data_IF_433417729699
#
_entry.id   IF_433417729699
#
_cell.length_a   1.000
_cell.length_b   1.000
_cell.length_c   1.000
_cell.angle_alpha   90.00
_cell.angle_beta   90.00
_cell.angle_gamma   90.00
#
_symmetry.space_group_name_H-M   'P 1'
#
loop_
_entity.id
_entity.type
_entity.pdbx_description
1 polymer ?
#
# COMPACT_ATOMS: atom_id res chain seq x y z
N UNK A 1 44.99 -39.10 1.76
CA UNK A 1 44.47 -39.47 2.48
C UNK A 1 42.65 -39.09 1.70
N UNK A 2 41.83 -39.26 1.58
CA UNK A 2 40.73 -39.55 0.39
C UNK A 2 39.48 -38.46 1.69
N UNK A 3 38.55 -37.56 1.52
CA UNK A 3 37.78 -37.07 2.51
C UNK A 3 36.75 -38.23 2.95
N UNK A 4 36.39 -38.14 4.19
CA UNK A 4 35.37 -39.50 4.30
C UNK A 4 34.15 -38.81 4.22
N UNK A 5 33.75 -37.99 3.27
CA UNK A 5 32.91 -37.15 2.61
C UNK A 5 32.65 -37.40 0.84
N UNK A 6 32.14 -38.02 0.60
CA UNK A 6 31.71 -38.58 -1.47
C UNK A 6 31.00 -36.93 -1.23
N UNK A 7 31.66 -37.07 -3.08
CA UNK A 7 31.23 -35.25 -3.28
C UNK A 7 29.77 -35.47 -3.35
N UNK A 8 28.54 -36.38 -3.26
CA UNK A 8 27.59 -35.63 -3.15
C UNK A 8 27.43 -34.91 -1.26
N UNK A 9 27.74 -34.96 -0.46
CA UNK A 9 27.98 -34.95 1.06
C UNK A 9 28.25 -33.41 0.98
N UNK A 10 29.75 -33.38 0.50
CA UNK A 10 30.10 -32.25 -0.01
C UNK A 10 29.38 -30.30 -0.96
N UNK A 11 28.71 -31.33 -2.05
CA UNK A 11 27.60 -30.43 -2.56
C UNK A 11 26.69 -30.20 -1.69
N UNK A 12 25.69 -31.07 -1.33
CA UNK A 12 25.15 -30.84 -0.08
C UNK A 12 25.43 -30.12 1.32
N UNK A 13 26.80 -30.19 2.10
CA UNK A 13 26.97 -29.54 2.83
C UNK A 13 27.39 -28.04 2.16
N UNK A 14 27.59 -27.78 1.57
CA UNK A 14 27.94 -26.30 0.60
C UNK A 14 26.81 -25.49 0.26
N UNK A 15 26.17 -26.67 -0.29
CA UNK A 15 24.70 -25.83 -0.81
C UNK A 15 23.26 -25.42 1.00
N UNK A 16 23.88 -26.05 1.77
CA UNK A 16 22.91 -25.66 3.33
C UNK A 16 23.85 -25.02 3.65
N UNK A 17 25.07 -24.62 3.72
CA UNK A 17 26.24 -23.41 4.29
C UNK A 17 25.66 -21.85 3.37
N UNK A 18 25.50 -21.80 2.15
CA UNK A 18 25.38 -20.93 0.98
C UNK A 18 23.67 -20.14 1.49
N UNK A 19 22.57 -21.37 1.83
CA UNK A 19 21.29 -21.60 1.68
C UNK A 19 21.15 -20.54 3.75
N UNK A 20 21.80 -21.01 4.64
CA UNK A 20 21.89 -20.65 5.89
C UNK A 20 22.59 -19.56 5.68
N UNK A 21 23.61 -18.89 5.02
CA UNK A 21 24.39 -17.73 5.05
C UNK A 21 22.88 -16.53 4.57
N UNK A 22 22.48 -17.12 3.07
CA UNK A 22 21.35 -16.17 2.72
C UNK A 22 20.23 -15.75 3.53
N UNK A 23 19.44 -16.45 4.32
CA UNK A 23 18.92 -16.41 5.64
C UNK A 23 19.05 -15.28 6.38
N UNK A 24 20.40 -15.77 6.82
CA UNK A 24 21.16 -14.73 7.91
C UNK A 24 21.12 -13.37 7.53
N UNK A 25 22.01 -13.19 6.09
CA UNK A 25 21.36 -11.83 5.37
C UNK A 25 20.69 -11.11 5.45
N UNK A 26 19.33 -12.51 5.42
CA UNK A 26 17.82 -11.59 5.14
C UNK A 26 17.20 -11.03 6.48
N UNK A 27 17.69 -11.59 7.62
CA UNK A 27 17.23 -11.45 8.96
C UNK A 27 17.69 -9.90 8.76
N UNK A 28 19.17 -9.75 9.06
CA UNK A 28 19.64 -8.85 8.62
C UNK A 28 19.48 -6.89 8.41
N UNK A 29 18.45 -7.62 6.89
CA UNK A 29 18.34 -6.39 5.98
C UNK A 29 16.75 -5.76 6.58
N UNK A 30 16.66 -4.69 6.79
CA UNK A 30 15.33 -3.79 7.59
C UNK A 30 14.16 -4.13 6.81
N UNK A 31 13.23 -4.81 7.87
CA UNK A 31 12.04 -5.42 7.26
C UNK A 31 11.00 -4.08 7.14
N UNK A 32 11.25 -2.83 6.92
CA UNK A 32 10.79 -1.81 6.82
C UNK A 32 10.93 -1.20 5.20
N UNK A 33 10.22 -0.50 4.72
CA UNK A 33 9.53 -0.05 3.67
C UNK A 33 9.31 1.65 3.71
N UNK A 34 9.43 2.31 2.62
CA UNK A 34 9.19 3.69 2.62
C UNK A 34 8.66 4.14 0.77
N UNK A 35 7.53 4.62 0.70
CA UNK A 35 7.42 4.94 -0.77
C UNK A 35 6.52 6.58 -0.60
N UNK A 36 6.88 6.85 -2.04
CA UNK A 36 6.28 8.52 -1.52
C UNK A 36 6.27 8.86 -3.12
N UNK A 37 4.57 9.56 -3.68
CA UNK A 37 4.63 9.87 -5.29
C UNK A 37 3.82 10.95 -4.55
N UNK A 38 3.59 12.35 -5.65
CA UNK A 38 3.34 13.15 -5.66
C UNK A 38 2.31 13.43 -7.23
N UNK A 39 1.08 14.34 -7.35
CA UNK A 39 0.30 14.93 -8.59
C UNK A 39 0.33 16.38 -8.03
N UNK A 40 0.05 17.01 -9.39
CA UNK A 40 -0.73 17.94 -9.39
C UNK A 40 -2.31 17.97 -10.06
N UNK A 41 -3.37 18.17 -9.03
CA UNK A 41 -5.10 17.77 -9.53
C UNK A 41 -4.93 19.30 -9.83
N UNK A 42 -6.00 19.42 -10.67
CA UNK A 42 -6.73 20.02 -11.53
C UNK A 42 -7.78 20.80 -10.85
N UNK A 43 -7.90 20.89 -9.38
CA UNK A 43 -8.54 21.00 -8.57
C UNK A 43 -8.57 21.81 -7.21
N UNK A 44 -9.93 22.24 -6.29
CA UNK A 44 -9.22 22.65 -5.36
C UNK A 44 -9.25 21.64 -4.39
N UNK A 45 -8.50 22.19 -3.17
CA UNK A 45 -8.36 20.97 -1.91
C UNK A 45 -9.63 20.11 -1.73
N UNK A 46 -10.62 21.74 -1.34
CA UNK A 46 -11.82 20.66 -0.67
C UNK A 46 -12.39 20.06 -2.02
N UNK A 47 -12.51 20.28 -3.00
CA UNK A 47 -12.76 19.35 -4.09
C UNK A 47 -11.97 18.05 -4.10
N UNK A 48 -10.84 17.74 -4.02
CA UNK A 48 -10.29 16.90 -3.80
C UNK A 48 -10.29 15.89 -2.71
N UNK A 49 -10.36 16.78 -1.45
CA UNK A 49 -10.78 16.06 -0.30
C UNK A 49 -11.78 14.92 -0.06
N UNK A 50 -13.25 15.38 -0.72
CA UNK A 50 -14.85 14.63 -0.60
C UNK A 50 -13.85 12.99 -0.87
N UNK A 51 -12.54 13.04 -2.18
CA UNK A 51 -12.70 11.58 -2.75
C UNK A 51 -11.27 10.61 -1.55
N UNK A 52 -10.63 11.41 -0.62
CA UNK A 52 -9.95 11.04 0.43
C UNK A 52 -10.40 10.47 1.63
N UNK A 53 -12.04 11.27 2.24
CA UNK A 53 -12.72 11.51 3.47
C UNK A 53 -13.31 10.04 3.66
N UNK A 54 -13.38 9.25 2.69
CA UNK A 54 -14.48 7.95 2.88
C UNK A 54 -14.37 6.85 2.31
N UNK A 55 -14.28 5.50 2.49
CA UNK A 55 -13.53 4.09 1.67
C UNK A 55 -14.66 4.06 0.50
N UNK A 56 -15.64 4.66 -0.03
CA UNK A 56 -16.15 4.69 -1.23
C UNK A 56 -15.48 5.37 -1.97
N UNK A 57 -14.72 6.61 -1.80
CA UNK A 57 -14.51 7.70 -2.66
C UNK A 57 -12.67 6.97 -2.85
N UNK A 58 -12.03 6.21 -1.99
CA UNK A 58 -10.53 5.31 -2.33
C UNK A 58 -11.17 4.57 -3.40
N UNK A 59 -12.35 3.77 -3.23
CA UNK A 59 -12.63 2.71 -4.19
C UNK A 59 -12.24 2.98 -5.65
N UNK A 60 -12.84 4.53 -6.14
CA UNK A 60 -12.51 5.16 -7.35
C UNK A 60 -11.24 5.54 -8.08
N UNK A 61 -10.37 5.52 -7.45
CA UNK A 61 -9.01 5.88 -8.07
C UNK A 61 -7.96 4.70 -7.70
N UNK A 62 -8.20 4.02 -6.21
CA UNK A 62 -6.99 3.23 -5.74
C UNK A 62 -7.84 1.22 -6.32
N UNK A 63 -6.60 0.83 -6.33
CA UNK A 63 -6.74 -0.54 -6.63
C UNK A 63 -8.02 -1.07 -5.27
N UNK A 64 -9.13 -1.66 -5.59
CA UNK A 64 -10.02 -2.11 -5.14
C UNK A 64 -9.94 -4.01 -4.95
N UNK A 65 -10.40 -4.38 -3.61
CA UNK A 65 -11.03 -5.99 -3.97
C UNK A 65 -12.23 -6.19 -4.87
N UNK A 66 -11.82 -7.49 -5.30
CA UNK A 66 -13.28 -7.90 -5.94
C UNK A 66 -13.96 -8.15 -4.91
N UNK A 67 -13.54 -8.93 -4.18
CA UNK A 67 -14.44 -9.84 -3.33
C UNK A 67 -14.20 -9.67 -1.94
N UNK A 68 -15.07 -10.00 -1.09
CA UNK A 68 -15.09 -9.76 0.83
C UNK A 68 -15.13 -8.65 1.25
N UNK A 69 -15.48 -7.74 0.36
CA UNK A 69 -15.60 -6.27 1.16
C UNK A 69 -16.55 -6.00 1.74
N UNK A 70 -16.57 -5.56 3.07
CA UNK A 70 -17.49 -5.11 4.36
C UNK A 70 -17.22 -3.71 4.72
N UNK A 71 -17.84 -2.67 4.75
CA UNK A 71 -17.67 -1.28 5.67
C UNK A 71 -17.71 -1.46 6.60
N UNK A 72 -16.84 -0.96 7.32
CA UNK A 72 -16.29 -0.64 8.89
C UNK A 72 -16.68 0.63 9.62
N UNK A 73 -17.29 0.69 10.44
CA UNK A 73 -17.03 2.42 11.42
C UNK A 73 -18.09 3.41 10.40
N UNK A 74 -18.34 4.37 10.78
CA UNK A 74 -18.66 6.06 9.42
C UNK A 74 -18.80 5.75 8.10
N UNK A 75 -19.80 6.07 7.61
CA UNK A 75 -19.50 6.09 6.42
C UNK A 75 -18.51 7.24 5.51
N UNK A 76 -17.80 8.56 6.60
CA UNK A 76 -16.80 9.48 6.02
C UNK A 76 -16.48 9.88 7.25
N UNK A 77 -14.97 9.75 7.67
CA UNK A 77 -14.05 10.32 8.73
C UNK A 77 -13.06 9.40 9.97
N UNK A 78 -12.91 10.38 10.51
CA UNK A 78 -12.32 9.28 11.31
C UNK A 78 -12.90 7.77 11.90
N UNK A 79 -12.16 6.80 11.85
CA UNK A 79 -12.81 5.33 12.08
C UNK A 79 -13.76 4.81 10.75
N UNK A 80 -13.70 5.56 9.58
CA UNK A 80 -14.12 4.89 8.43
C UNK A 80 -13.02 3.75 8.03
N UNK A 81 -13.73 2.98 7.31
CA UNK A 81 -12.58 1.50 6.94
C UNK A 81 -13.47 0.26 6.02
N UNK A 82 -13.01 -0.50 5.72
CA UNK A 82 -13.22 -1.93 5.31
C UNK A 82 -12.82 -2.89 5.89
N UNK A 83 -13.09 -4.46 5.67
CA UNK A 83 -12.40 -5.14 5.41
C UNK A 83 -12.56 -5.87 4.22
N UNK A 84 -11.47 -6.35 3.57
CA UNK A 84 -11.69 -7.77 2.55
C UNK A 84 -11.24 -8.89 2.72
N UNK A 85 -11.73 -9.93 2.39
CA UNK A 85 -11.18 -11.26 1.80
C UNK A 85 -11.38 -11.61 0.82
N UNK A 86 -9.70 -11.54 -0.03
CA UNK A 86 -9.58 -11.65 -1.46
C UNK A 86 -8.82 -12.98 -1.84
N UNK A 87 -8.61 -13.38 -3.02
CA UNK A 87 -7.86 -14.93 -3.07
C UNK A 87 -6.87 -14.16 -3.60
N UNK A 88 -6.66 -13.18 -4.51
CA UNK A 88 -5.31 -12.30 -5.24
C UNK A 88 -4.91 -11.13 -4.00
N UNK A 89 -5.68 -10.68 -3.18
CA UNK A 89 -4.92 -9.60 -2.55
C UNK A 89 -4.90 -9.70 -1.19
N UNK A 90 -5.94 -11.22 -0.66
CA UNK A 90 -5.51 -11.73 0.34
C UNK A 90 -6.82 -11.08 1.68
N UNK A 91 -6.51 -10.95 2.69
CA UNK A 91 -7.04 -10.46 3.91
C UNK A 91 -6.85 -9.22 4.63
N UNK A 92 -7.40 -8.23 4.86
CA UNK A 92 -6.99 -7.32 5.55
C UNK A 92 -8.36 -6.46 5.82
N UNK A 93 -7.46 -5.26 6.39
CA UNK A 93 -8.67 -4.03 6.97
C UNK A 93 -7.82 -2.35 6.83
N UNK A 94 -8.43 -1.94 6.40
CA UNK A 94 -8.40 -0.56 6.24
C UNK A 94 -9.16 0.41 7.03
N UNK A 95 -8.30 1.24 7.58
CA UNK A 95 -8.65 2.13 7.99
C UNK A 95 -8.37 4.05 8.24
N UNK A 96 -9.19 4.61 8.14
CA UNK A 96 -8.91 6.08 8.10
C UNK A 96 -8.90 6.41 9.63
N UNK A 97 -7.94 6.85 10.04
CA UNK A 97 -7.35 7.31 11.81
C UNK A 97 -7.35 8.53 12.05
N UNK A 98 -7.03 9.67 11.10
CA UNK A 98 -7.29 11.08 11.28
C UNK A 98 -6.98 11.57 9.51
N UNK A 99 -7.94 12.90 10.11
CA UNK A 99 -8.81 13.53 9.12
C UNK A 99 -8.61 15.01 9.65
N UNK A 100 -7.83 15.99 8.64
CA UNK A 100 -7.91 17.09 8.56
C UNK A 100 -8.28 18.30 7.36
N UNK A 101 -9.55 18.64 7.34
CA UNK A 101 -9.99 18.73 6.16
C UNK A 101 -9.12 20.35 5.78
N UNK A 102 -9.27 20.89 4.45
CA UNK A 102 -9.15 19.85 3.38
C UNK A 102 -7.18 19.72 3.21
N UNK A 103 -6.56 19.69 4.12
CA UNK A 103 -5.14 19.10 4.18
C UNK A 103 -4.26 18.26 4.14
N UNK A 104 -5.16 17.14 5.05
CA UNK A 104 -4.53 15.87 5.41
C UNK A 104 -5.42 14.79 6.16
N UNK A 105 -4.68 13.59 5.57
CA UNK A 105 -5.42 12.19 6.24
C UNK A 105 -4.55 11.45 6.81
N UNK A 106 -4.51 10.87 7.45
CA UNK A 106 -4.18 9.58 7.85
C UNK A 106 -4.85 8.11 8.29
N UNK A 107 -4.15 6.74 7.16
CA UNK A 107 -4.95 5.65 7.44
C UNK A 107 -4.02 4.95 7.84
N UNK A 108 -4.32 3.40 7.96
CA UNK A 108 -4.07 2.63 8.30
C UNK A 108 -4.27 1.17 7.76
N UNK A 109 -3.31 0.35 7.18
CA UNK A 109 -3.92 -0.87 6.59
C UNK A 109 -3.16 -2.33 7.33
N UNK A 110 -3.70 -3.01 7.73
CA UNK A 110 -3.01 -4.40 8.30
C UNK A 110 -3.98 -5.61 7.69
N UNK A 111 -2.81 -6.26 7.59
CA UNK A 111 -2.92 -7.52 6.58
C UNK A 111 -2.62 -8.57 7.71
N UNK A 112 -3.40 -9.95 6.64
CA UNK A 112 -2.98 -11.12 7.45
C UNK A 112 -3.29 -11.51 9.09
N UNK A 113 -4.00 -10.42 9.45
CA UNK A 113 -4.45 -10.23 10.98
C UNK A 113 -3.66 -9.53 11.87
N UNK A 114 -2.96 -8.39 11.09
CA UNK A 114 -2.17 -7.56 12.02
C UNK A 114 -0.49 -7.83 11.84
N UNK A 115 -0.20 -9.33 10.79
CA UNK A 115 1.30 -9.27 10.54
C UNK A 115 1.70 -8.68 10.09
N UNK A 116 0.97 -7.35 9.22
CA UNK A 116 2.14 -6.80 8.02
C UNK A 116 1.15 -5.57 8.47
N UNK A 117 1.77 -4.37 8.86
CA UNK A 117 0.88 -3.11 8.56
C UNK A 117 1.51 -1.81 7.64
N UNK A 118 0.29 -1.34 7.11
CA UNK A 118 0.88 -0.31 6.52
C UNK A 118 0.50 1.32 7.00
N UNK A 119 0.94 2.29 7.14
CA UNK A 119 0.83 3.21 7.58
C UNK A 119 1.36 4.39 6.15
N UNK A 120 0.01 5.34 6.02
CA UNK A 120 -0.25 5.72 5.21
C UNK A 120 -0.73 7.30 5.26
N UNK A 121 -0.42 8.69 4.95
CA UNK A 121 -0.56 9.82 4.71
C UNK A 121 -0.50 10.09 3.29
N UNK A 122 -1.01 10.94 3.31
CA UNK A 122 -2.32 12.22 2.04
C UNK A 122 -1.76 13.39 2.78
N UNK A 123 -1.09 14.41 1.91
CA UNK A 123 -1.09 15.75 2.02
C UNK A 123 -1.26 16.47 1.29
N UNK A 124 -2.11 17.76 1.14
CA UNK A 124 -3.01 18.73 -0.04
C UNK A 124 -2.29 20.10 0.37
N UNK A 125 -2.03 20.47 -0.36
CA UNK A 125 -1.44 21.83 -0.73
C UNK A 125 -1.98 22.67 -1.95
N UNK A 126 -2.68 23.82 -1.53
CA UNK A 126 -2.84 24.79 -2.85
C UNK A 126 -1.49 25.07 -3.88
N UNK A 127 -1.13 25.32 -4.84
CA UNK A 127 -0.49 25.13 -5.94
C UNK A 127 -0.82 26.17 -7.17
N UNK A 128 -0.90 27.42 -7.16
CA UNK A 128 -1.49 27.85 -8.42
C UNK A 128 -2.84 27.71 -9.00
N UNK A 129 -3.68 27.46 -7.72
CA UNK A 129 -5.09 27.55 -8.16
C UNK A 129 -5.21 25.48 -7.91
N UNK A 130 -4.44 24.71 -7.95
CA UNK A 130 -4.60 23.69 -8.35
C UNK A 130 -4.00 23.07 -6.82
N UNK A 131 -4.60 21.79 -6.75
CA UNK A 131 -3.96 20.85 -5.69
C UNK A 131 -2.79 19.91 -5.92
N UNK A 132 -1.63 20.32 -5.28
CA UNK A 132 -0.70 19.59 -4.80
C UNK A 132 -1.15 18.26 -3.93
N UNK A 133 -1.01 17.17 -4.48
CA UNK A 133 -1.08 16.12 -3.66
C UNK A 133 -0.02 15.10 -3.02
N UNK A 134 0.42 15.15 -2.04
CA UNK A 134 1.92 14.09 -1.75
C UNK A 134 1.37 13.20 -0.75
N UNK A 135 1.75 12.08 -1.51
CA UNK A 135 1.45 10.36 -0.70
C UNK A 135 2.43 9.70 -0.25
N UNK A 136 2.47 9.64 0.85
CA UNK A 136 3.51 8.65 1.79
C UNK A 136 2.68 8.05 1.86
N UNK A 137 3.76 6.60 2.28
CA UNK A 137 3.28 4.87 2.81
C UNK A 137 4.55 4.83 3.63
N UNK A 138 4.02 3.76 4.68
CA UNK A 138 5.28 3.15 4.91
C UNK A 138 4.65 1.61 5.35
N UNK A 139 5.72 0.58 5.57
CA UNK A 139 4.99 -0.36 6.17
C UNK A 139 6.41 -1.01 6.55
N UNK A 140 6.06 -1.98 7.53
CA UNK A 140 6.65 -3.25 7.84
C UNK A 140 6.10 -4.79 7.68
N UNK A 141 6.71 -5.40 7.09
CA UNK A 141 6.49 -6.59 6.37
C UNK A 141 7.13 -7.71 7.45
N UNK A 142 7.63 -7.54 8.98
CA UNK A 142 7.90 -8.19 9.88
C UNK A 142 9.19 -9.04 9.57
N UNK A 143 9.63 -9.49 10.79
CA UNK A 143 10.72 -10.20 11.04
C UNK A 143 10.88 -11.85 10.22
N UNK A 144 10.40 -11.77 8.50
CA UNK A 144 10.99 -12.67 8.15
C UNK A 144 12.22 -12.34 7.19
N UNK A 145 13.30 -13.58 6.80
CA UNK A 145 14.27 -13.30 6.19
C UNK A 145 14.22 -13.18 4.47
N UNK A 146 12.92 -13.78 3.93
CA UNK A 146 13.07 -13.01 3.02
C UNK A 146 12.21 -11.98 2.29
N UNK A 147 11.22 -11.49 3.35
CA UNK A 147 11.06 -10.13 3.51
C UNK A 147 12.11 -9.07 3.39
N UNK A 148 13.20 -8.96 4.08
CA UNK A 148 14.28 -8.00 4.15
C UNK A 148 14.88 -7.94 2.68
N UNK A 149 14.95 -8.85 1.94
CA UNK A 149 15.33 -8.94 0.56
C UNK A 149 14.00 -8.13 -0.54
N UNK A 150 12.76 -8.56 -0.12
CA UNK A 150 11.39 -7.96 -0.96
C UNK A 150 11.12 -6.29 -0.98
N UNK A 151 11.81 -5.80 0.78
CA UNK A 151 11.70 -4.57 1.02
C UNK A 151 12.47 -3.61 0.09
N UNK A 152 13.88 -3.97 -0.58
CA UNK A 152 14.87 -3.67 -1.27
C UNK A 152 14.04 -3.14 -2.98
N UNK A 153 13.28 -4.11 -3.13
CA UNK A 153 11.83 -3.51 -4.63
C UNK A 153 11.08 -2.96 -4.18
N UNK A 154 10.59 -3.64 -3.11
CA UNK A 154 9.31 -2.59 -2.34
C UNK A 154 8.98 -1.18 -2.49
N UNK A 155 9.84 -0.33 -2.56
CA UNK A 155 10.23 1.30 -1.98
C UNK A 155 9.36 1.58 -3.70
N UNK A 156 9.94 1.13 -5.11
CA UNK A 156 10.06 1.19 -5.92
C UNK A 156 8.76 1.13 -6.59
N UNK A 157 8.18 -0.12 -6.24
CA UNK A 157 6.84 -1.01 -6.80
C UNK A 157 5.60 -0.30 -6.33
N UNK A 158 5.75 -0.24 -4.96
CA UNK A 158 4.79 0.77 -4.15
C UNK A 158 4.58 2.26 -4.47
N UNK A 159 5.96 2.90 -4.63
CA UNK A 159 5.83 4.18 -5.60
C UNK A 159 5.54 3.87 -7.29
N UNK A 160 5.60 3.45 -7.66
CA UNK A 160 4.89 3.04 -9.16
C UNK A 160 3.18 2.90 -8.79
N UNK A 161 2.56 2.29 -7.89
CA UNK A 161 1.86 1.74 -7.56
C UNK A 161 0.05 3.23 -7.19
N UNK A 162 1.50 4.18 -6.32
CA UNK A 162 0.96 5.35 -5.89
C UNK A 162 0.76 6.28 -6.81
N UNK A 163 1.95 6.12 -7.69
CA UNK A 163 1.56 6.97 -9.10
C UNK A 163 0.46 6.62 -10.09
N UNK A 164 0.40 5.87 -10.14
CA UNK A 164 -0.57 4.87 -11.18
C UNK A 164 -1.93 5.44 -10.13
N UNK A 165 -2.16 5.50 -8.96
CA UNK A 165 -3.92 5.96 -8.44
C UNK A 165 -3.79 7.19 -8.69
N UNK A 166 -2.72 8.15 -8.33
CA UNK A 166 -3.17 9.63 -8.28
C UNK A 166 -2.99 9.86 -9.64
N UNK A 167 -2.59 9.49 -10.87
CA UNK A 167 -2.98 9.59 -12.07
C UNK A 167 -4.72 9.12 -12.70
N UNK A 168 -5.21 7.73 -12.01
CA UNK A 168 -6.84 7.89 -11.71
C UNK A 168 -6.96 8.88 -10.77
N UNK A 169 -6.92 9.61 -9.74
CA UNK A 169 -7.37 10.33 -9.17
C UNK A 169 -7.14 11.96 -9.97
N UNK A 170 -6.07 12.14 -10.49
CA UNK A 170 -6.38 13.60 -11.56
C UNK A 170 -7.22 13.03 -12.14
N UNK A 171 -7.47 11.94 -13.23
CA UNK A 171 -8.65 11.92 -14.19
C UNK A 171 -9.87 11.69 -13.51
N UNK A 172 -10.41 11.72 -12.41
CA UNK A 172 -11.45 11.46 -11.35
C UNK A 172 -11.54 12.63 -11.35
N UNK A 173 -10.56 14.28 -10.76
CA UNK A 173 -11.09 15.46 -10.37
C UNK A 173 -11.15 16.38 -11.81
N UNK A 174 -10.46 16.19 -12.85
CA UNK A 174 -10.41 16.22 -14.28
C UNK A 174 -12.04 15.85 -14.56
N UNK A 175 -12.83 15.16 -14.69
CA UNK A 175 -13.96 14.57 -15.31
C UNK A 175 -15.03 13.82 -14.39
N UNK A 176 -15.06 14.38 -13.18
CA UNK A 176 -16.11 13.86 -12.47
C UNK A 176 -17.30 13.14 -12.65
N UNK A 177 -17.74 13.38 -13.93
CA UNK A 177 -19.24 12.75 -14.65
C UNK A 177 -19.03 11.41 -15.21
N UNK A 178 -18.08 10.90 -15.98
CA UNK A 178 -17.55 10.00 -16.77
C UNK A 178 -17.36 8.94 -15.71
N UNK A 179 -17.31 8.83 -14.18
CA UNK A 179 -16.85 7.84 -13.03
C UNK A 179 -18.65 7.94 -12.86
N UNK A 180 -19.62 8.29 -12.99
CA UNK A 180 -21.02 7.89 -12.35
C UNK A 180 -21.90 6.91 -13.47
N UNK A 181 -21.25 6.78 -14.49
CA UNK A 181 -22.02 5.67 -15.38
C UNK A 181 -21.22 4.23 -15.49
N UNK A 182 -19.69 4.04 -15.08
CA UNK A 182 -19.23 2.70 -14.59
C UNK A 182 -20.04 1.91 -13.38
N UNK A 183 -20.70 2.21 -12.45
CA UNK A 183 -21.49 1.44 -11.61
C UNK A 183 -21.69 0.33 -11.86
N UNK A 184 -21.58 -0.86 -11.98
CA UNK A 184 -21.69 -1.80 -12.43
C UNK A 184 -22.84 -2.52 -11.58
N UNK A 185 -23.97 -2.25 -12.61
CA UNK A 185 -25.70 -2.54 -12.37
C UNK A 185 -25.62 -4.03 -11.33
N UNK A 186 -26.09 -3.48 -9.81
CA UNK A 186 -26.69 -4.83 -9.38
C UNK A 186 -26.39 -6.40 -9.03
#
# INVERSE_FOLDING_TARGET
MRSPFGPGVTILGTGAVILILFLFVGILLPGTWSAEASALLPASPEATFRYLDSPSGWSRWTIWPDSGVQTIGPQRGEGSGFTWDDPELGTGVFTIVEIHPPKSIRYHVEMQGGGMRIDGEIELSLEEGDTRVLWRESGNLGANPLMGYWALSMDRVQTSELEKSLDRLVQLVENPTDFIDSEPSR
#
